data_IF_555091981662
#
_entry.id   IF_555091981662
#
_cell.length_a   1.000
_cell.length_b   1.000
_cell.length_c   1.000
_cell.angle_alpha   90.00
_cell.angle_beta   90.00
_cell.angle_gamma   90.00
#
_symmetry.space_group_name_H-M   'P 1'
#
loop_
_entity.id
_entity.type
_entity.pdbx_description
1 polymer ?
#
# COMPACT_ATOMS: atom_id res chain seq x y z
N UNK A 1 -8.42 -28.72 46.98
CA UNK A 1 -7.23 -27.68 46.42
C UNK A 1 -7.31 -28.24 44.50
N UNK A 2 -6.97 -29.62 44.26
CA UNK A 2 -7.10 -29.95 42.76
C UNK A 2 -7.89 -29.45 41.75
N UNK A 3 -8.87 -28.61 41.71
CA UNK A 3 -9.55 -27.77 41.00
C UNK A 3 -9.21 -26.56 40.33
N UNK A 4 -8.47 -25.78 41.62
CA UNK A 4 -8.23 -24.39 41.75
C UNK A 4 -6.69 -24.52 40.49
N UNK A 5 -5.99 -26.05 40.75
CA UNK A 5 -4.91 -26.05 39.89
C UNK A 5 -5.17 -26.13 38.65
N UNK A 6 -6.11 -26.83 38.42
CA UNK A 6 -6.87 -27.29 36.83
C UNK A 6 -7.41 -25.87 36.62
N UNK A 7 -7.93 -24.64 36.62
CA UNK A 7 -8.22 -23.87 36.34
C UNK A 7 -6.82 -22.79 36.31
N UNK A 8 -6.16 -22.30 36.96
CA UNK A 8 -4.97 -21.72 36.62
C UNK A 8 -4.21 -22.44 35.22
N UNK A 9 -3.63 -23.58 35.44
CA UNK A 9 -3.62 -24.36 34.03
C UNK A 9 -3.89 -23.79 32.69
N UNK A 10 -5.56 -24.18 33.21
CA UNK A 10 -6.60 -23.95 31.48
C UNK A 10 -5.94 -22.43 31.65
N UNK A 11 -6.48 -21.15 32.43
CA UNK A 11 -6.09 -19.99 32.12
C UNK A 11 -4.83 -19.70 31.14
N UNK A 12 -4.06 -20.63 31.55
CA UNK A 12 -2.10 -20.44 31.45
C UNK A 12 -2.17 -20.79 29.65
N UNK A 13 -2.69 -21.52 29.44
CA UNK A 13 -2.56 -22.43 28.26
C UNK A 13 -3.72 -21.88 27.00
N UNK A 14 -4.76 -21.06 27.50
CA UNK A 14 -5.84 -20.31 26.95
C UNK A 14 -5.07 -19.13 26.61
N UNK A 15 -4.13 -18.63 27.14
CA UNK A 15 -3.34 -17.05 27.08
C UNK A 15 -2.30 -17.56 26.18
N UNK A 16 -1.35 -18.94 26.32
CA UNK A 16 -0.47 -19.19 25.58
C UNK A 16 -1.15 -19.44 24.44
N UNK A 17 -2.13 -20.47 23.93
CA UNK A 17 -3.23 -20.04 22.39
C UNK A 17 -3.37 -18.75 21.98
N UNK A 18 -3.77 -17.50 22.63
CA UNK A 18 -3.75 -16.12 22.20
C UNK A 18 -2.97 -15.49 21.70
N UNK A 19 -1.33 -15.92 22.27
CA UNK A 19 0.05 -15.30 22.12
C UNK A 19 0.36 -15.56 20.77
N UNK A 20 -0.03 -16.83 20.64
CA UNK A 20 0.52 -18.01 19.45
C UNK A 20 -0.12 -17.46 18.21
N UNK A 21 -1.71 -17.20 17.82
CA UNK A 21 -2.24 -16.96 16.91
C UNK A 21 -2.14 -15.44 16.83
N UNK A 22 -0.85 -14.48 16.82
CA UNK A 22 -0.69 -12.91 16.29
C UNK A 22 0.19 -13.24 14.83
N UNK A 23 -0.69 -13.39 13.52
CA UNK A 23 -0.40 -12.95 12.68
C UNK A 23 1.09 -12.70 12.34
N UNK A 24 2.54 -12.46 12.68
CA UNK A 24 3.55 -11.95 11.64
C UNK A 24 3.60 -11.51 10.55
N UNK A 25 2.84 -10.01 10.47
CA UNK A 25 3.11 -9.67 8.83
C UNK A 25 4.09 -9.18 8.81
N UNK A 26 5.36 -10.17 8.19
CA UNK A 26 6.79 -9.78 7.66
C UNK A 26 6.78 -9.61 6.47
N UNK A 27 5.53 -9.42 5.15
CA UNK A 27 5.82 -9.03 3.97
C UNK A 27 6.00 -7.32 4.18
N UNK A 28 6.88 -7.11 3.07
CA UNK A 28 7.21 -5.45 2.63
C UNK A 28 6.11 -4.94 1.59
N UNK A 29 5.60 -3.87 2.29
CA UNK A 29 4.67 -2.86 1.44
C UNK A 29 3.39 -3.74 1.01
N UNK A 30 2.32 -3.00 0.84
CA UNK A 30 0.77 -3.85 0.47
C UNK A 30 1.09 -4.56 -0.58
N UNK A 31 0.77 -5.95 -0.86
CA UNK A 31 0.95 -6.93 -1.63
C UNK A 31 0.07 -6.46 -2.86
N UNK A 32 -0.59 -7.67 -3.43
CA UNK A 32 -1.70 -7.06 -4.40
C UNK A 32 -2.62 -6.31 -3.80
N UNK A 33 -3.33 -5.39 -4.28
CA UNK A 33 -4.43 -4.56 -3.64
C UNK A 33 -5.85 -5.07 -3.97
N UNK A 34 -6.56 -5.80 -3.17
CA UNK A 34 -7.92 -6.50 -3.64
C UNK A 34 -9.05 -5.44 -3.41
N UNK A 35 -9.64 -5.48 -4.39
CA UNK A 35 -11.51 -4.93 -3.94
C UNK A 35 -12.05 -5.13 -2.79
N UNK A 36 -12.64 -5.04 -2.38
CA UNK A 36 -13.25 -5.34 -0.54
C UNK A 36 -14.03 -6.63 -0.79
N UNK A 37 -15.08 -7.02 -2.25
CA UNK A 37 -15.53 -7.63 -2.45
C UNK A 37 -14.80 -8.86 -3.60
N UNK A 38 -13.37 -9.11 -3.35
CA UNK A 38 -12.46 -9.88 -3.81
C UNK A 38 -12.58 -10.00 -5.51
N UNK A 39 -12.95 -9.11 -6.21
CA UNK A 39 -13.61 -9.28 -7.76
C UNK A 39 -12.65 -9.06 -8.65
N UNK A 40 -11.68 -8.24 -8.05
CA UNK A 40 -10.43 -7.94 -8.81
C UNK A 40 -9.62 -6.87 -7.53
N UNK A 41 -8.45 -6.45 -7.97
CA UNK A 41 -7.27 -6.04 -7.93
C UNK A 41 -6.62 -4.95 -8.92
N UNK A 42 -6.06 -3.79 -7.89
CA UNK A 42 -5.42 -2.84 -8.43
C UNK A 42 -3.97 -3.02 -8.98
N UNK A 43 -3.46 -2.31 -9.88
CA UNK A 43 -2.43 -1.96 -10.61
C UNK A 43 -2.03 -0.86 -11.35
N UNK A 44 -0.69 -0.63 -11.17
CA UNK A 44 -0.36 0.54 -12.00
C UNK A 44 0.49 0.06 -13.37
N UNK A 45 -0.14 0.76 -14.44
CA UNK A 45 -0.02 0.17 -15.76
C UNK A 45 -0.34 1.45 -16.50
N UNK A 46 0.55 1.56 -17.87
CA UNK A 46 0.63 2.59 -18.56
C UNK A 46 0.37 3.81 -18.45
N UNK A 47 1.08 4.41 -16.98
CA UNK A 47 0.97 5.66 -16.59
C UNK A 47 -0.61 5.81 -15.68
N UNK A 48 -1.16 4.82 -15.25
CA UNK A 48 -2.47 4.63 -14.90
C UNK A 48 -2.42 3.83 -13.35
N UNK A 49 -3.37 4.26 -11.96
CA UNK A 49 -3.89 3.20 -11.43
C UNK A 49 -5.19 2.66 -11.56
N UNK A 50 -5.45 1.81 -11.74
CA UNK A 50 -6.31 0.86 -12.05
C UNK A 50 -7.10 -0.43 -11.41
N UNK A 51 -8.32 -0.65 -11.40
CA UNK A 51 -8.99 -1.89 -11.17
C UNK A 51 -8.82 -2.54 -12.68
N UNK A 52 -8.48 -3.89 -12.29
CA UNK A 52 -8.91 -5.14 -12.93
C UNK A 52 -9.73 -6.42 -12.60
N UNK A 53 -10.40 -7.02 -12.98
CA UNK A 53 -11.29 -7.64 -12.83
C UNK A 53 -10.48 -9.44 -12.49
N UNK A 54 -11.02 -10.08 -11.42
CA UNK A 54 -10.26 -11.11 -11.27
C UNK A 54 -10.27 -12.53 -12.47
N UNK A 55 -11.28 -12.08 -12.36
CA UNK A 55 -12.25 -13.05 -13.39
C UNK A 55 -12.47 -13.34 -14.74
N UNK A 56 -12.28 -12.12 -15.12
CA UNK A 56 -11.96 -11.48 -16.95
C UNK A 56 -10.65 -9.95 -16.82
N UNK A 57 -9.85 -10.04 -17.69
CA UNK A 57 -8.78 -9.38 -18.03
C UNK A 57 -9.18 -8.16 -18.78
N UNK A 58 -10.25 -8.46 -19.61
CA UNK A 58 -10.41 -7.33 -20.57
C UNK A 58 -11.69 -5.85 -19.32
N UNK A 59 -11.82 -6.17 -18.14
CA UNK A 59 -12.66 -5.89 -17.86
C UNK A 59 -12.09 -5.14 -16.40
N UNK A 60 -11.24 -3.60 -17.09
CA UNK A 60 -10.33 -2.75 -16.65
C UNK A 60 -11.34 -1.51 -16.24
N UNK A 61 -10.82 -0.71 -15.15
CA UNK A 61 -11.16 0.51 -14.54
C UNK A 61 -10.63 1.34 -14.26
N UNK A 62 -10.31 2.71 -15.06
CA UNK A 62 -9.00 3.29 -14.53
C UNK A 62 -9.88 4.26 -12.97
N UNK A 63 -8.78 4.24 -12.45
CA UNK A 63 -9.03 4.80 -10.68
C UNK A 63 -8.00 5.99 -10.88
N UNK A 64 -7.27 5.91 -11.53
CA UNK A 64 -5.81 7.26 -11.32
C UNK A 64 -5.74 7.50 -12.59
N UNK A 65 -6.01 8.60 -13.00
CA UNK A 65 -5.59 8.94 -14.83
C UNK A 65 -4.36 9.20 -14.87
N UNK A 66 -4.00 9.04 -16.06
CA UNK A 66 -2.41 9.80 -16.14
C UNK A 66 -2.61 11.26 -16.47
N UNK A 67 -3.15 11.91 -16.53
CA UNK A 67 -3.60 13.78 -16.03
C UNK A 67 -3.10 13.79 -14.44
N UNK A 68 -3.69 12.94 -13.50
CA UNK A 68 -3.69 12.77 -12.36
C UNK A 68 -2.60 12.31 -11.45
N UNK A 69 -2.16 11.37 -12.37
CA UNK A 69 -0.06 11.17 -12.04
C UNK A 69 0.76 11.96 -12.42
N UNK A 70 0.50 13.22 -13.52
CA UNK A 70 1.30 14.26 -13.84
C UNK A 70 1.51 15.52 -13.27
N UNK A 71 2.66 15.32 -12.47
CA UNK A 71 3.14 16.77 -11.72
C UNK A 71 3.00 17.69 -12.20
N UNK A 72 2.67 19.22 -11.96
CA UNK A 72 2.29 20.09 -12.43
C UNK A 72 3.20 21.01 -12.96
N UNK A 73 3.14 21.20 -14.48
CA UNK A 73 4.80 22.05 -15.37
C UNK A 73 5.30 20.49 -16.04
N UNK A 74 4.75 19.40 -15.62
CA UNK A 74 5.36 18.26 -16.54
C UNK A 74 4.76 17.66 -17.33
N UNK A 75 5.09 16.84 -18.69
CA UNK A 75 4.34 16.13 -19.70
C UNK A 75 4.05 14.60 -19.39
N UNK A 76 4.76 14.48 -18.56
CA UNK A 76 4.94 13.03 -18.44
C UNK A 76 4.42 12.22 -16.99
N UNK A 77 3.58 11.29 -16.79
CA UNK A 77 3.32 10.60 -15.42
C UNK A 77 4.58 10.03 -15.24
N UNK A 78 4.54 10.36 -13.60
CA UNK A 78 5.10 9.53 -12.64
C UNK A 78 5.35 8.09 -12.96
N UNK A 79 6.14 7.42 -13.18
CA UNK A 79 6.45 5.83 -12.92
C UNK A 79 6.18 5.36 -11.49
N UNK A 80 4.93 4.41 -11.01
CA UNK A 80 4.11 4.27 -10.23
C UNK A 80 5.04 2.92 -9.81
N UNK A 81 5.77 2.87 -8.81
CA UNK A 81 6.03 1.15 -8.28
C UNK A 81 5.39 0.74 -7.06
N UNK A 82 5.12 1.67 -6.36
CA UNK A 82 3.65 1.00 -5.44
C UNK A 82 2.48 2.15 -4.76
N UNK A 83 1.61 1.83 -4.91
CA UNK A 83 0.62 3.40 -4.06
C UNK A 83 -0.46 2.37 -2.98
N UNK A 84 -0.54 3.47 -2.36
CA UNK A 84 -1.53 3.10 -1.56
C UNK A 84 -2.88 4.39 -0.77
N UNK A 85 -4.28 3.44 -1.15
CA UNK A 85 -5.23 4.72 -1.11
C UNK A 85 -5.77 5.11 0.50
N UNK A 86 -6.24 6.54 0.33
CA UNK A 86 -6.10 6.72 2.25
C UNK A 86 -7.87 5.89 2.49
N UNK A 87 -8.21 5.97 3.51
CA UNK A 87 -9.18 5.30 4.11
C UNK A 87 -10.49 5.50 3.29
N UNK A 88 -10.45 7.09 3.08
CA UNK A 88 -11.53 7.48 2.46
C UNK A 88 -11.46 7.83 0.65
N UNK A 89 -10.44 6.56 0.10
CA UNK A 89 -10.13 6.99 -1.60
C UNK A 89 -9.70 8.42 -1.99
N UNK A 90 -10.24 8.99 -1.14
CA UNK A 90 -9.76 10.84 -1.64
C UNK A 90 -8.14 11.05 -2.32
N UNK A 91 -7.34 10.21 -1.56
CA UNK A 91 -6.26 10.53 -1.81
C UNK A 91 -5.19 9.14 -2.19
N UNK A 92 -3.78 9.76 -2.39
CA UNK A 92 -3.41 8.22 -3.46
C UNK A 92 -1.83 8.54 -2.72
N UNK A 93 -0.69 8.21 -1.93
CA UNK A 93 0.47 7.65 -2.08
C UNK A 93 1.19 6.84 -2.39
N UNK A 94 1.66 7.97 -3.59
CA UNK A 94 2.75 6.95 -4.93
C UNK A 94 3.73 6.60 -4.47
N UNK A 95 4.84 5.71 -4.65
CA UNK A 95 6.82 5.38 -4.32
C UNK A 95 6.66 5.42 -5.87
N UNK A 96 7.79 6.03 -5.56
CA UNK A 96 8.54 6.11 -6.93
C UNK A 96 9.75 6.41 -7.00
N UNK A 97 10.87 5.85 -8.11
CA UNK A 97 12.25 5.98 -7.84
C UNK A 97 12.76 5.49 -7.10
N UNK A 98 12.23 4.02 -7.07
CA UNK A 98 12.52 3.04 -5.96
C UNK A 98 14.11 2.62 -6.28
N UNK A 99 14.72 2.55 -4.86
CA UNK A 99 16.02 1.44 -4.71
C UNK A 99 15.87 0.78 -4.22
N UNK A 100 16.78 -0.33 -4.68
CA UNK A 100 16.71 -1.73 -3.76
C UNK A 100 17.81 -1.48 -2.51
N UNK A 101 17.27 -1.58 -1.66
CA UNK A 101 18.12 -2.45 -0.32
C UNK A 101 18.25 -3.59 0.20
N UNK A 102 19.52 -4.52 -0.37
CA UNK A 102 19.52 -5.79 0.19
C UNK A 102 18.18 -6.50 -0.49
N UNK A 103 17.00 -6.44 0.20
CA UNK A 103 16.46 -7.87 -0.81
C UNK A 103 15.48 -6.56 -1.57
N UNK A 104 14.93 -5.49 -1.39
CA UNK A 104 13.99 -4.71 -1.39
C UNK A 104 13.66 -3.31 -1.78
N UNK A 105 12.97 -2.78 -2.79
CA UNK A 105 13.09 -1.26 -3.01
C UNK A 105 12.18 -0.39 -1.75
N UNK A 106 12.73 -0.45 -1.27
CA UNK A 106 12.73 0.26 0.40
C UNK A 106 12.79 1.99 0.60
N UNK A 107 13.97 2.42 -0.29
CA UNK A 107 14.44 3.65 -0.74
C UNK A 107 13.45 3.95 -2.30
N UNK A 108 13.34 5.34 -2.01
CA UNK A 108 12.30 6.09 -3.14
C UNK A 108 12.27 7.45 -2.77
N UNK A 109 11.56 8.03 -3.86
CA UNK A 109 10.53 9.10 -3.60
C UNK A 109 9.04 8.77 -3.52
N UNK A 110 8.39 9.89 -2.85
CA UNK A 110 6.99 10.17 -2.70
C UNK A 110 6.09 10.92 -2.86
N UNK A 111 5.06 11.21 -3.13
CA UNK A 111 4.22 11.78 -3.70
C UNK A 111 2.32 11.41 -3.62
N UNK A 112 2.01 12.35 -2.89
CA UNK A 112 0.12 12.63 -2.57
C UNK A 112 -0.05 12.92 -3.77
N UNK A 113 -0.95 12.25 -4.27
CA UNK A 113 -2.18 12.78 -5.52
C UNK A 113 -3.27 13.12 -5.12
N UNK A 114 -4.02 14.42 -4.80
CA UNK A 114 -5.43 14.80 -3.86
C UNK A 114 -6.77 14.26 -5.48
N UNK A 115 -7.36 13.40 -5.40
CA UNK A 115 -7.90 13.08 -6.48
C UNK A 115 -9.22 13.78 -6.89
N UNK A 116 -9.67 14.23 -5.89
CA UNK A 116 -10.81 15.65 -5.70
C UNK A 116 -10.32 16.82 -6.20
N UNK A 117 -8.95 17.17 -5.48
CA UNK A 117 -8.26 18.47 -5.75
C UNK A 117 -7.73 18.95 -6.81
N UNK A 118 -7.55 17.18 -7.35
CA UNK A 118 -6.62 17.21 -8.62
C UNK A 118 -5.12 17.90 -8.57
N UNK A 119 -4.52 17.51 -7.36
CA UNK A 119 -3.08 18.32 -7.23
C UNK A 119 -2.62 17.07 -6.67
N UNK A 120 -1.28 17.09 -6.74
CA UNK A 120 0.04 16.40 -6.91
C UNK A 120 1.27 17.00 -5.79
N UNK A 121 1.55 15.92 -4.97
CA UNK A 121 2.34 17.12 -3.76
C UNK A 121 3.56 16.02 -3.51
N UNK A 122 5.04 16.31 -4.10
CA UNK A 122 6.07 15.85 -3.42
C UNK A 122 6.28 15.56 -1.68
N UNK A 123 6.79 14.79 -1.60
CA UNK A 123 6.94 14.47 0.25
C UNK A 123 8.47 14.56 0.12
N UNK A 124 8.50 15.25 1.54
CA UNK A 124 10.58 15.30 1.70
C UNK A 124 10.91 16.20 0.73
N UNK A 125 10.43 17.60 0.02
CA UNK A 125 11.37 18.58 -0.71
C UNK A 125 12.30 18.86 0.09
N UNK A 126 13.28 18.84 -0.49
CA UNK A 126 15.05 19.19 -0.34
C UNK A 126 15.48 17.98 0.12
N UNK A 127 14.88 16.79 0.48
CA UNK A 127 15.83 15.89 0.55
C UNK A 127 16.75 15.25 -0.96
N UNK A 128 18.10 14.50 -0.49
CA UNK A 128 18.51 13.54 -1.68
C UNK A 128 17.12 12.91 -2.19
N UNK A 129 16.95 12.97 -4.01
CA UNK A 129 16.36 11.63 -4.41
C UNK A 129 16.39 10.02 -3.53
N UNK A 130 15.28 9.66 -4.14
CA UNK A 130 15.25 8.01 -3.51
C UNK A 130 15.87 7.78 -2.33
N UNK A 131 15.50 8.87 -1.14
CA UNK A 131 16.53 9.19 0.07
C UNK A 131 15.10 8.32 1.25
N UNK A 132 13.74 8.49 1.00
CA UNK A 132 12.41 8.47 1.38
C UNK A 132 11.97 6.90 1.70
N UNK A 133 11.64 6.67 2.72
CA UNK A 133 11.44 5.15 3.05
C UNK A 133 9.78 5.13 3.84
N UNK A 134 9.71 4.01 3.67
CA UNK A 134 7.86 3.75 4.77
C UNK A 134 6.74 5.24 4.69
N UNK A 135 7.02 6.18 3.81
CA UNK A 135 5.56 6.63 4.04
C UNK A 135 4.20 6.17 3.99
N UNK A 136 3.41 6.19 5.07
CA UNK A 136 2.36 5.78 5.28
C UNK A 136 0.90 6.64 5.68
N UNK A 137 -0.20 6.93 5.10
CA UNK A 137 -1.64 7.47 5.31
C UNK A 137 -1.22 7.68 7.24
#
# INVERSE_FOLDING_TARGET
MLKLCTRQLAAVILLLQVLLVVPARAQFGPGTQWTKDGNGYMAAENGEIVQLDARDKARRTVLVSKAQLTPQGQTVPIEVRRFAFSDDGRKVLLHTNTKKVWRYDTRGDYWVADLKANTMKQLGKGRPESSLMFAKF
#
